data_IF_468029038652
#
_entry.id   IF_468029038652
#
_cell.length_a   1.000
_cell.length_b   1.000
_cell.length_c   1.000
_cell.angle_alpha   90.00
_cell.angle_beta   90.00
_cell.angle_gamma   90.00
#
_symmetry.space_group_name_H-M   'P 1'
#
loop_
_entity.id
_entity.type
_entity.pdbx_description
1 polymer ?
#
# COMPACT_ATOMS: atom_id res chain seq x y z
N UNK A 1 -8.41 -10.38 -6.78
CA UNK A 1 -7.77 -9.59 -6.99
C UNK A 1 -8.77 -8.07 -7.38
N UNK A 2 -9.62 -8.38 -7.99
CA UNK A 2 -10.29 -6.60 -8.55
C UNK A 2 -10.65 -6.17 -7.42
N UNK A 3 -11.31 -6.56 -6.83
CA UNK A 3 -12.21 -5.39 -5.36
C UNK A 3 -10.47 -5.00 -4.28
N UNK A 4 -9.33 -5.26 -4.34
CA UNK A 4 -8.69 -4.62 -3.91
C UNK A 4 -8.21 -3.37 -4.42
N UNK A 5 -8.28 -3.16 -5.68
CA UNK A 5 -8.15 -1.56 -6.13
C UNK A 5 -9.28 -0.95 -6.24
N UNK A 6 -10.48 -1.28 -5.60
CA UNK A 6 -11.75 -0.27 -5.43
C UNK A 6 -11.58 0.05 -4.03
N UNK A 7 -11.47 -1.00 -2.84
CA UNK A 7 -11.64 -1.57 -1.71
C UNK A 7 -10.22 -1.29 -1.25
N UNK A 8 -9.65 -0.67 -0.94
CA UNK A 8 -8.30 -0.18 0.50
C UNK A 8 -8.47 -0.89 1.15
N UNK A 9 -9.95 -1.16 1.86
CA UNK A 9 -10.00 -2.10 3.61
C UNK A 9 -9.63 -3.39 3.36
N UNK A 10 -10.36 -3.74 1.68
CA UNK A 10 -10.22 -5.10 1.82
C UNK A 10 -8.77 -5.87 1.20
N UNK A 11 -7.09 -5.05 1.35
CA UNK A 11 -6.27 -5.28 0.74
C UNK A 11 -5.96 -6.32 1.73
N UNK A 12 -5.92 -6.06 3.01
CA UNK A 12 -5.15 -6.75 4.21
C UNK A 12 -6.18 -8.46 4.09
N UNK A 13 -6.86 -8.24 3.90
CA UNK A 13 -7.78 -9.45 4.24
C UNK A 13 -7.29 -10.69 2.55
N UNK A 14 -7.84 -9.87 1.67
CA UNK A 14 -7.60 -10.43 0.28
C UNK A 14 -5.99 -10.82 0.04
N UNK A 15 -4.73 -10.11 0.81
CA UNK A 15 -3.62 -10.55 0.04
C UNK A 15 -3.69 -11.55 0.99
N UNK A 16 -4.28 -11.90 2.28
CA UNK A 16 -4.11 -13.07 3.11
C UNK A 16 -4.46 -14.40 3.04
N UNK A 17 -5.81 -14.36 2.18
CA UNK A 17 -6.31 -15.28 1.84
C UNK A 17 -5.70 -16.06 0.24
N UNK A 18 -4.99 -15.15 -0.47
CA UNK A 18 -4.87 -15.02 -1.67
C UNK A 18 -3.46 -16.18 -1.74
N UNK A 19 -3.23 -15.77 -0.40
CA UNK A 19 -2.07 -16.91 -0.23
C UNK A 19 -1.79 -18.42 0.01
N UNK A 20 -3.02 -19.09 -0.11
CA UNK A 20 -3.58 -20.04 0.04
C UNK A 20 -4.61 -20.48 -1.08
N UNK A 21 -4.73 -19.69 -2.50
CA UNK A 21 -5.20 -20.10 -3.09
C UNK A 21 -5.27 -21.41 -3.99
N UNK A 22 -3.79 -22.09 -3.95
CA UNK A 22 -3.62 -23.43 -4.56
C UNK A 22 -3.96 -24.10 -4.07
N UNK A 23 -4.32 -24.53 -2.58
CA UNK A 23 -4.76 -25.60 -1.92
C UNK A 23 -5.56 -24.81 -0.62
N UNK A 24 -6.72 -24.37 -0.64
CA UNK A 24 -7.60 -24.25 0.10
C UNK A 24 -8.22 -24.85 1.49
N UNK A 25 -8.15 -24.59 2.62
CA UNK A 25 -8.45 -25.08 3.53
C UNK A 25 -9.69 -24.53 4.49
N UNK A 26 -10.02 -25.24 5.60
CA UNK A 26 -12.24 -24.91 5.82
C UNK A 26 -11.84 -23.49 6.67
N UNK A 27 -10.54 -22.86 6.95
CA UNK A 27 -10.69 -22.08 7.77
C UNK A 27 -10.17 -21.00 6.50
N UNK A 28 -9.68 -21.07 5.61
CA UNK A 28 -9.68 -20.06 4.77
C UNK A 28 -10.86 -20.06 4.22
N UNK A 29 -11.57 -20.66 3.85
CA UNK A 29 -13.37 -20.45 2.94
C UNK A 29 -13.51 -19.95 4.03
N UNK A 30 -13.71 -20.04 5.34
CA UNK A 30 -14.66 -19.18 6.50
C UNK A 30 -14.25 -17.99 6.17
N UNK A 31 -12.70 -17.68 6.29
CA UNK A 31 -12.14 -16.34 5.87
C UNK A 31 -12.98 -15.29 4.95
N UNK A 32 -13.29 -16.31 3.75
CA UNK A 32 -13.63 -15.51 2.75
C UNK A 32 -14.72 -15.46 2.49
N UNK A 33 -15.26 -16.47 2.95
CA UNK A 33 -17.16 -16.26 3.74
C UNK A 33 -17.53 -15.30 4.61
N UNK A 34 -16.65 -14.60 5.24
CA UNK A 34 -16.49 -13.02 6.09
C UNK A 34 -16.75 -12.22 5.36
N UNK A 35 -15.29 -12.32 4.22
CA UNK A 35 -15.19 -11.06 3.84
C UNK A 35 -16.26 -10.72 2.56
N UNK A 36 -16.96 -12.01 2.24
CA UNK A 36 -18.39 -11.93 1.44
C UNK A 36 -19.20 -11.35 2.30
N UNK A 37 -19.67 -11.43 3.20
CA UNK A 37 -20.43 -11.38 4.36
C UNK A 37 -20.17 -9.84 4.51
N UNK A 38 -19.19 -8.95 4.82
CA UNK A 38 -18.86 -7.83 4.65
C UNK A 38 -19.17 -6.97 3.57
N UNK A 39 -18.59 -7.41 2.48
CA UNK A 39 -19.10 -6.94 1.12
C UNK A 39 -20.66 -6.75 1.14
N UNK A 40 -21.37 -7.61 1.28
CA UNK A 40 -22.73 -7.93 0.78
C UNK A 40 -23.54 -6.83 2.30
N UNK A 41 -23.02 -6.35 3.26
CA UNK A 41 -23.35 -5.03 4.07
C UNK A 41 -23.25 -4.34 3.85
N UNK A 42 -21.98 -3.80 2.82
CA UNK A 42 -21.34 -2.27 2.42
C UNK A 42 -21.07 -2.21 0.99
N UNK A 43 -22.29 -2.20 0.26
CA UNK A 43 -22.10 -2.20 -1.16
C UNK A 43 -21.59 -1.33 -2.04
N UNK A 44 -22.35 0.23 -1.02
CA UNK A 44 -22.10 1.60 -1.69
C UNK A 44 -20.88 1.81 -1.21
N UNK A 45 -20.16 0.99 0.17
CA UNK A 45 -18.55 2.00 0.76
C UNK A 45 -17.50 2.39 -0.52
N UNK A 46 -17.01 2.94 -0.61
CA UNK A 46 -16.35 3.16 -1.48
C UNK A 46 -15.02 4.27 -1.78
N UNK A 47 -14.27 4.82 -2.06
CA UNK A 47 -13.38 6.19 -2.20
C UNK A 47 -13.98 7.29 -2.96
N UNK A 48 -14.31 8.21 -2.41
CA UNK A 48 -14.52 9.59 -2.63
C UNK A 48 -13.48 10.43 -3.41
N UNK A 49 -13.62 11.19 -4.61
CA UNK A 49 -12.99 11.89 -5.06
C UNK A 49 -13.78 13.72 -4.47
N UNK A 50 -12.39 14.54 -4.82
CA UNK A 50 -13.11 15.29 -4.57
C UNK A 50 -12.04 16.66 -5.03
N UNK A 51 -12.22 17.49 -6.02
CA UNK A 51 -11.70 18.49 -7.01
C UNK A 51 -11.43 19.71 -5.80
N UNK A 52 -9.83 19.25 -5.31
CA UNK A 52 -9.32 20.28 -5.07
C UNK A 52 -8.42 21.08 -6.29
N UNK A 53 -8.55 22.39 -6.28
CA UNK A 53 -8.29 22.99 -7.39
C UNK A 53 -6.81 23.71 -7.03
N UNK A 54 -6.58 23.81 -5.50
CA UNK A 54 -5.20 24.19 -4.70
C UNK A 54 -4.14 23.32 -4.32
N UNK A 55 -4.80 22.00 -4.10
CA UNK A 55 -3.62 20.56 -4.09
C UNK A 55 -3.11 20.04 -4.81
N UNK A 56 -1.86 20.61 -5.19
CA UNK A 56 -1.73 19.72 -6.47
C UNK A 56 -0.39 18.69 -6.02
N UNK A 57 -0.16 18.59 -4.72
CA UNK A 57 1.26 17.62 -4.65
C UNK A 57 0.71 16.53 -4.63
N UNK A 58 1.78 15.22 -4.37
CA UNK A 58 1.64 13.85 -4.63
C UNK A 58 1.85 13.34 -3.34
N UNK A 59 1.56 12.58 -2.42
CA UNK A 59 1.83 12.22 -0.67
C UNK A 59 1.83 11.10 -1.21
N UNK A 60 2.61 10.18 -0.28
CA UNK A 60 2.73 8.84 0.02
C UNK A 60 3.15 8.30 1.13
N UNK A 61 2.56 7.69 1.70
CA UNK A 61 2.22 7.53 3.35
C UNK A 61 2.74 5.67 3.11
N UNK A 62 3.62 5.05 3.36
CA UNK A 62 4.15 4.03 3.79
C UNK A 62 4.37 3.44 4.93
N UNK A 63 4.27 2.13 4.92
CA UNK A 63 4.10 1.27 6.46
C UNK A 63 4.49 -0.45 6.08
N UNK A 64 5.55 -0.48 7.21
CA UNK A 64 5.91 -2.11 7.05
C UNK A 64 5.53 -3.07 8.04
N UNK A 65 5.12 -3.83 8.20
CA UNK A 65 4.75 -4.80 9.32
C UNK A 65 5.82 -6.52 9.72
N UNK A 66 6.96 -5.28 10.00
CA UNK A 66 8.01 -6.22 10.76
C UNK A 66 7.65 -7.94 10.77
N UNK A 67 8.12 -8.75 9.97
CA UNK A 67 7.87 -10.31 11.02
C UNK A 67 6.89 -10.82 11.49
N UNK A 68 5.49 -10.16 10.42
CA UNK A 68 4.30 -10.24 10.89
C UNK A 68 3.68 -11.62 10.17
N UNK A 69 4.66 -11.95 9.38
CA UNK A 69 4.09 -13.46 8.59
C UNK A 69 4.37 -14.61 9.51
N UNK A 70 3.58 -15.15 10.21
CA UNK A 70 3.56 -16.28 11.20
C UNK A 70 4.66 -17.30 10.94
N UNK A 71 4.05 -17.70 9.15
CA UNK A 71 4.65 -18.98 8.40
C UNK A 71 6.13 -18.93 8.31
N UNK A 72 6.69 -17.35 7.33
CA UNK A 72 7.85 -17.64 6.89
C UNK A 72 8.62 -16.20 7.54
N UNK A 73 8.13 -15.48 8.66
CA UNK A 73 8.61 -14.59 9.44
C UNK A 73 9.01 -13.34 7.99
N UNK A 74 8.59 -13.02 6.87
CA UNK A 74 8.57 -12.32 5.93
C UNK A 74 7.78 -11.23 6.25
N UNK A 75 8.38 -9.53 6.31
CA UNK A 75 7.49 -8.57 6.09
C UNK A 75 6.28 -8.35 5.72
N UNK A 76 5.63 -7.46 5.89
CA UNK A 76 5.04 -6.87 4.40
C UNK A 76 4.60 -5.48 4.67
N UNK A 77 4.94 -4.83 3.54
CA UNK A 77 5.02 -3.69 3.15
C UNK A 77 3.47 -3.15 2.14
N UNK A 78 3.22 -1.90 3.05
CA UNK A 78 2.01 -0.81 2.28
C UNK A 78 2.34 0.17 2.15
N UNK A 79 1.62 0.84 1.00
CA UNK A 79 1.74 2.02 0.62
C UNK A 79 0.30 3.01 0.20
N UNK A 80 -0.11 3.75 0.27
CA UNK A 80 -0.96 4.55 0.09
C UNK A 80 -0.44 5.97 -0.68
N UNK A 81 -0.60 6.15 -1.70
CA UNK A 81 -0.62 7.12 -2.77
C UNK A 81 -1.91 8.07 -3.06
N UNK A 82 -1.77 9.73 -2.36
CA UNK A 82 -2.72 10.83 -2.77
C UNK A 82 -2.12 11.58 -3.76
N UNK A 83 -3.14 12.11 -4.61
CA UNK A 83 -2.67 12.80 -5.84
C UNK A 83 -3.89 13.77 -5.34
N UNK A 84 -3.42 15.01 -5.24
CA UNK A 84 -4.69 16.33 -5.13
C UNK A 84 -5.86 15.87 -3.64
N UNK A 85 -5.46 15.55 -2.81
CA UNK A 85 -5.49 14.92 -1.78
C UNK A 85 -6.66 13.64 -1.92
N UNK A 86 -6.50 12.78 -3.08
CA UNK A 86 -7.59 11.91 -3.31
C UNK A 86 -6.55 10.66 -3.24
N UNK A 87 -7.27 9.66 -2.74
CA UNK A 87 -6.47 8.67 -2.89
C UNK A 87 -6.69 7.66 -4.37
N UNK A 88 -5.46 7.39 -5.19
CA UNK A 88 -5.49 7.11 -6.42
C UNK A 88 -4.72 5.61 -6.35
N UNK A 89 -3.93 5.37 -5.44
CA UNK A 89 -3.44 3.97 -5.41
C UNK A 89 -3.26 3.37 -4.03
N UNK A 90 -2.46 2.05 -4.08
CA UNK A 90 -2.50 1.99 -3.12
C UNK A 90 -2.03 -0.01 -3.10
N UNK A 91 -1.67 -0.48 -1.83
CA UNK A 91 -0.92 -1.84 -2.46
C UNK A 91 -0.56 -2.22 -1.23
N UNK A 92 -0.44 -3.60 -0.93
CA UNK A 92 0.37 -4.31 0.29
C UNK A 92 0.97 -5.49 -0.36
N UNK A 93 2.23 -5.77 -0.17
CA UNK A 93 3.05 -6.63 -0.53
C UNK A 93 3.86 -7.34 0.40
N UNK A 94 4.02 -8.79 0.51
CA UNK A 94 4.70 -9.44 1.45
C UNK A 94 5.92 -9.31 0.88
N UNK A 95 7.08 -8.95 1.65
CA UNK A 95 8.34 -8.85 1.07
C UNK A 95 9.09 -10.15 0.52
N UNK A 96 9.80 -10.19 -0.38
CA UNK A 96 10.40 -11.49 -0.58
C UNK A 96 10.94 -11.79 -0.30
N UNK A 97 11.95 -11.24 0.73
CA UNK A 97 12.74 -11.54 1.27
C UNK A 97 12.62 -11.03 2.99
N UNK A 98 13.45 -12.16 3.98
CA UNK A 98 13.15 -11.80 5.68
C UNK A 98 13.87 -10.80 5.75
N UNK A 99 13.31 -9.16 6.36
CA UNK A 99 14.03 -8.39 6.82
C UNK A 99 14.71 -8.14 8.04
N UNK A 100 15.96 -7.66 8.55
CA UNK A 100 16.46 -8.19 9.69
C UNK A 100 16.18 -7.46 10.94
N UNK A 101 15.72 -6.49 10.78
CA UNK A 101 15.15 -5.40 11.60
C UNK A 101 14.09 -4.30 10.82
N UNK A 102 12.98 -4.08 11.97
CA UNK A 102 11.86 -2.87 11.33
C UNK A 102 12.47 -2.06 11.03
N UNK A 103 13.93 -1.07 10.87
CA UNK A 103 14.32 -0.06 10.07
C UNK A 103 14.24 -0.45 8.64
N UNK A 104 14.97 -2.24 8.21
CA UNK A 104 15.43 -2.67 7.47
C UNK A 104 13.93 -2.94 6.55
N UNK A 105 12.48 -3.47 7.03
CA UNK A 105 11.29 -3.57 6.74
C UNK A 105 10.68 -2.20 5.94
N UNK A 106 10.87 -1.23 6.87
CA UNK A 106 10.03 0.26 6.64
C UNK A 106 11.26 0.67 5.39
N UNK A 107 12.85 0.53 4.95
CA UNK A 107 13.15 1.26 4.35
C UNK A 107 12.88 0.47 2.68
N UNK A 108 12.45 -0.57 2.77
CA UNK A 108 11.88 -1.65 1.99
C UNK A 108 10.78 -1.24 1.44
N UNK A 109 10.04 -0.69 2.66
CA UNK A 109 8.47 -0.60 2.08
C UNK A 109 8.55 1.11 1.22
N UNK A 110 9.16 1.98 1.70
CA UNK A 110 9.65 3.53 1.60
C UNK A 110 10.14 3.37 -0.34
N UNK A 111 11.03 2.61 -0.39
CA UNK A 111 11.33 1.79 -1.72
C UNK A 111 10.31 1.52 -2.84
N UNK A 112 9.39 0.64 -2.29
CA UNK A 112 8.20 0.04 -3.17
C UNK A 112 7.24 1.15 -3.41
N UNK A 113 7.02 2.06 -2.15
CA UNK A 113 6.37 3.60 -2.70
C UNK A 113 6.86 4.52 -2.80
N UNK A 114 7.76 4.83 -3.51
CA UNK A 114 8.73 5.84 -4.13
C UNK A 114 8.46 4.75 -5.41
N UNK A 115 8.97 3.90 -5.75
CA UNK A 115 8.80 3.27 -6.96
C UNK A 115 7.62 3.47 -8.05
N UNK A 116 6.52 3.07 -7.77
CA UNK A 116 4.94 3.35 -8.10
C UNK A 116 4.81 4.39 -8.00
N UNK A 117 5.06 5.70 -6.86
CA UNK A 117 5.05 7.02 -7.19
C UNK A 117 5.44 7.76 -8.27
N UNK A 118 6.97 7.62 -8.63
CA UNK A 118 7.15 8.03 -9.62
C UNK A 118 6.90 7.37 -11.17
N UNK A 119 6.51 6.03 -11.07
CA UNK A 119 5.85 5.74 -12.40
C UNK A 119 4.49 6.08 -12.45
N UNK A 120 3.55 6.92 -11.32
CA UNK A 120 2.67 7.60 -11.09
C UNK A 120 2.52 8.87 -12.05
N UNK A 121 4.06 9.56 -11.31
CA UNK A 121 4.52 10.76 -11.61
C UNK A 121 4.70 11.26 -12.97
N UNK A 122 5.21 10.41 -13.78
CA UNK A 122 5.46 10.03 -15.26
C UNK A 122 4.00 9.62 -16.04
N UNK A 123 3.22 8.85 -15.73
CA UNK A 123 1.93 8.77 -16.30
C UNK A 123 1.12 9.93 -16.14
N UNK A 124 0.93 10.99 -14.96
CA UNK A 124 0.44 11.76 -15.24
C UNK A 124 1.09 13.14 -15.59
N UNK A 125 2.07 13.49 -15.95
CA UNK A 125 3.01 14.17 -16.85
C UNK A 125 2.79 13.99 -18.44
N UNK A 126 2.28 12.61 -18.63
CA UNK A 126 1.88 12.56 -20.03
C UNK A 126 0.66 12.39 -20.44
N UNK A 127 -0.32 12.94 -19.11
CA UNK A 127 -1.77 12.68 -19.22
C UNK A 127 -2.12 14.23 -19.04
N UNK A 128 -1.15 15.59 -19.21
CA UNK A 128 -0.92 17.19 -18.63
C UNK A 128 -1.23 17.58 -17.29
N UNK A 129 -0.95 16.22 -16.61
CA UNK A 129 -0.66 17.09 -14.90
C UNK A 129 0.41 16.99 -14.63
N UNK A 130 0.76 18.36 -14.66
CA UNK A 130 2.51 18.67 -14.10
C UNK A 130 2.17 19.01 -12.64
N UNK A 131 2.79 18.31 -11.76
CA UNK A 131 2.76 18.15 -10.65
C UNK A 131 4.19 18.54 -10.53
N UNK A 132 4.63 20.08 -9.71
CA UNK A 132 5.93 21.41 -9.58
C UNK A 132 6.33 20.92 -8.34
N UNK A 133 5.81 19.91 -7.76
CA UNK A 133 5.53 20.12 -5.98
C UNK A 133 6.73 18.80 -5.57
N UNK A 134 7.32 18.99 -4.92
CA UNK A 134 8.10 17.52 -4.56
C UNK A 134 7.35 16.53 -3.89
N UNK A 135 7.60 15.34 -4.38
CA UNK A 135 6.99 13.70 -3.58
C UNK A 135 6.95 13.99 -2.13
N UNK A 136 5.81 14.00 -1.61
CA UNK A 136 6.28 14.02 0.19
C UNK A 136 5.76 12.31 0.36
N UNK A 137 7.34 12.02 0.80
CA UNK A 137 6.69 10.69 1.71
C UNK A 137 6.97 10.90 3.24
N UNK A 138 5.91 9.76 3.20
CA UNK A 138 5.55 9.18 4.68
C UNK A 138 6.51 7.95 5.59
N UNK A 139 7.17 7.84 6.42
CA UNK A 139 7.24 6.56 7.04
C UNK A 139 7.48 7.03 8.57
N UNK A 140 7.23 6.37 9.29
CA UNK A 140 6.81 6.40 10.66
C UNK A 140 8.03 5.89 11.49
N UNK A 141 8.87 4.99 10.72
CA UNK A 141 10.24 5.11 11.26
C UNK A 141 11.42 5.70 11.43
N UNK A 142 11.57 6.52 12.27
CA UNK A 142 12.89 7.62 12.26
C UNK A 142 13.94 6.76 11.70
N UNK A 143 14.51 5.49 12.25
CA UNK A 143 15.72 4.99 11.65
C UNK A 143 15.86 4.96 10.32
N UNK A 144 14.66 4.61 10.02
CA UNK A 144 14.72 4.52 7.93
C UNK A 144 14.50 5.73 7.22
N UNK A 145 13.71 7.04 8.27
CA UNK A 145 14.05 8.39 7.71
C UNK A 145 15.30 8.66 7.41
N UNK A 146 15.81 8.47 8.73
CA UNK A 146 17.32 8.56 9.05
C UNK A 146 18.21 8.41 7.89
N UNK A 147 18.22 6.90 7.75
CA UNK A 147 18.97 6.18 6.44
C UNK A 147 18.72 7.54 5.59
N UNK A 148 17.41 7.68 4.89
CA UNK A 148 17.30 8.12 3.84
C UNK A 148 17.89 9.54 3.62
N UNK A 149 17.95 10.36 4.80
CA UNK A 149 18.52 11.36 5.01
C UNK A 149 20.04 11.92 4.74
N UNK A 150 20.84 10.78 5.08
CA UNK A 150 21.74 10.93 4.98
C UNK A 150 22.89 10.01 3.43
N UNK A 151 22.95 10.66 2.72
CA UNK A 151 23.18 9.86 1.47
C UNK A 151 24.79 9.60 2.04
N UNK A 152 25.28 8.33 1.67
CA UNK A 152 26.39 7.89 2.20
C UNK A 152 27.40 8.45 0.80
#
# INVERSE_FOLDING_TARGET
>A
MYLAHTRPDLAYALSVVSQYMHNPGEQHMNAVMRILRYLKSAPGKGILFTKNVDHQSIEVYTDADWAGAVDDRRSTSGYFTFVGGNLVTWKRKKQNVVARSSAEAEFRGMSLGLCETLWLRLLLQDLGYISRQPIRLFCDNKAACDIVHNPV
#
